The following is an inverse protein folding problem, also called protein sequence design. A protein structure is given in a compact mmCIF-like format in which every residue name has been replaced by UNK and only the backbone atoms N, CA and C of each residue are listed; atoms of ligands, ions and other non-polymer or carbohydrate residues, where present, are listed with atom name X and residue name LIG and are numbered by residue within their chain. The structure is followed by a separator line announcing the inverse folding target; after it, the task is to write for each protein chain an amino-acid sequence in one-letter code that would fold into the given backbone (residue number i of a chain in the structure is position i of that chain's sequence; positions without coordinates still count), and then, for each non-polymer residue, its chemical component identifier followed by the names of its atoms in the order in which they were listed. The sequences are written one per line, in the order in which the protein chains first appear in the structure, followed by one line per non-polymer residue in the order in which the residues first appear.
data_IF_843774681990
#
_entry.id   IF_843774681990
#
_cell.length_a   1.000
_cell.length_b   1.000
_cell.length_c   1.000
_cell.angle_alpha   90.00
_cell.angle_beta   90.00
_cell.angle_gamma   90.00
#
_symmetry.space_group_name_H-M   'P 1'
#
loop_
_entity.id
_entity.type
_entity.pdbx_description
1 polymer ?
#
# COMPACT_ATOMS: atom_id res chain seq x y z
N UNK A 1 -29.62 15.99 -4.26
CA UNK A 1 -29.09 14.86 -2.87
C UNK A 1 -27.77 14.43 -2.44
N UNK A 2 -27.05 15.43 -1.26
CA UNK A 2 -26.33 15.96 -1.44
C UNK A 2 -25.32 15.02 -1.62
N UNK A 3 -23.61 14.67 -2.26
CA UNK A 3 -22.52 13.90 -2.11
C UNK A 3 -21.46 14.54 -1.52
N UNK A 4 -21.60 15.25 -0.28
CA UNK A 4 -20.84 16.10 0.58
C UNK A 4 -20.17 14.95 1.92
N UNK A 5 -20.02 13.51 1.78
CA UNK A 5 -19.67 13.17 3.09
C UNK A 5 -18.26 12.12 3.09
N UNK A 6 -17.19 13.00 2.28
CA UNK A 6 -15.85 12.34 1.57
C UNK A 6 -14.60 13.47 1.83
N UNK A 7 -14.79 13.53 3.27
CA UNK A 7 -13.26 14.89 3.47
C UNK A 7 -12.22 13.57 3.69
N UNK A 8 -11.44 13.49 2.61
CA UNK A 8 -10.18 12.70 3.37
C UNK A 8 -9.37 12.93 4.35
N UNK A 9 -8.95 12.57 4.97
CA UNK A 9 -8.00 13.04 6.25
C UNK A 9 -6.74 13.93 5.86
N UNK A 10 -7.00 14.91 5.47
CA UNK A 10 -6.25 15.82 5.29
C UNK A 10 -5.37 16.74 6.39
N UNK A 11 -5.01 15.73 7.03
CA UNK A 11 -3.84 16.93 8.02
C UNK A 11 -2.81 16.79 8.04
N UNK A 12 -1.98 17.69 7.55
CA UNK A 12 -0.63 18.14 7.13
C UNK A 12 0.78 17.69 7.67
N UNK A 13 -0.08 16.91 8.68
CA UNK A 13 0.97 15.96 9.58
C UNK A 13 0.90 14.55 9.66
N UNK A 14 0.75 14.04 8.46
CA UNK A 14 0.85 12.63 7.53
C UNK A 14 1.75 13.01 6.72
N UNK A 15 2.73 13.70 6.43
CA UNK A 15 4.14 13.25 5.82
C UNK A 15 4.41 12.20 7.60
N UNK A 16 4.30 10.89 6.83
CA UNK A 16 5.38 9.84 7.35
C UNK A 16 6.81 9.55 6.74
N UNK A 17 7.34 10.82 7.20
CA UNK A 17 8.80 10.59 6.78
C UNK A 17 9.08 10.40 8.50
N UNK A 18 9.36 9.42 9.05
CA UNK A 18 10.28 8.51 9.59
C UNK A 18 11.40 8.38 9.43
N UNK A 19 12.47 9.13 9.66
CA UNK A 19 14.21 9.05 9.14
C UNK A 19 14.63 8.17 10.21
N UNK A 20 14.66 7.00 8.95
CA UNK A 20 15.92 5.95 9.34
C UNK A 20 14.54 4.55 9.15
N UNK A 21 14.09 4.68 8.73
CA UNK A 21 12.97 3.49 8.06
C UNK A 21 13.78 2.83 7.00
N UNK A 22 14.85 2.00 7.32
CA UNK A 22 15.74 1.21 6.39
C UNK A 22 14.83 -0.30 6.30
N UNK A 23 14.51 -0.65 5.24
CA UNK A 23 13.87 -1.72 4.50
C UNK A 23 15.28 -2.98 4.02
N UNK A 24 15.18 -4.37 4.80
CA UNK A 24 16.24 -5.43 4.18
C UNK A 24 15.13 -5.37 2.63
N UNK A 25 15.57 -5.47 1.66
CA UNK A 25 15.25 -6.06 0.21
C UNK A 25 15.89 -6.86 0.07
N UNK A 26 15.25 -8.28 -0.67
CA UNK A 26 16.04 -9.23 -1.22
C UNK A 26 16.72 -8.75 -2.49
N UNK A 27 18.24 -9.06 -2.80
CA UNK A 27 19.17 -8.73 -3.63
C UNK A 27 19.84 -10.05 -3.88
N UNK A 28 19.29 -10.54 -5.58
CA UNK A 28 19.89 -11.89 -5.92
C UNK A 28 21.14 -11.99 -6.70
N UNK A 29 22.20 -10.87 -6.50
CA UNK A 29 23.73 -10.44 -6.81
C UNK A 29 24.58 -11.25 -5.82
N UNK A 30 24.77 -12.05 -5.69
CA UNK A 30 25.60 -12.70 -4.46
C UNK A 30 24.97 -13.27 -3.33
N UNK A 31 23.86 -13.42 -3.21
CA UNK A 31 23.18 -13.90 -1.92
C UNK A 31 22.84 -13.17 -0.50
N UNK A 32 23.05 -12.03 -1.13
CA UNK A 32 23.41 -10.61 0.13
C UNK A 32 22.60 -9.55 0.53
N UNK A 33 21.56 -9.76 1.87
CA UNK A 33 20.39 -8.45 1.96
C UNK A 33 21.36 -7.35 2.32
N UNK A 34 20.89 -6.49 2.02
CA UNK A 34 21.17 -4.95 1.83
C UNK A 34 20.22 -4.30 2.56
N UNK A 35 20.19 -2.86 3.70
CA UNK A 35 19.24 -2.08 3.69
C UNK A 35 19.06 -1.38 2.95
N UNK A 36 18.00 -1.21 2.15
CA UNK A 36 18.26 -0.13 1.63
C UNK A 36 17.06 1.23 1.99
N UNK A 37 17.70 2.75 1.96
CA UNK A 37 17.27 3.90 2.84
C UNK A 37 15.88 4.35 1.26
N UNK A 38 14.62 4.33 2.02
CA UNK A 38 13.62 4.73 1.39
C UNK A 38 13.35 6.24 0.89
N UNK A 39 14.13 7.42 1.88
CA UNK A 39 13.94 8.66 1.86
C UNK A 39 14.99 8.65 0.82
N UNK A 40 16.12 8.01 0.05
CA UNK A 40 17.02 8.59 -1.13
C UNK A 40 16.35 7.74 -2.28
N UNK A 41 15.33 6.64 -2.27
CA UNK A 41 14.33 6.31 -3.33
C UNK A 41 13.19 6.65 -3.67
N UNK A 42 13.26 7.67 -3.99
CA UNK A 42 11.76 7.75 -3.90
C UNK A 42 11.06 7.21 -5.53
N UNK A 43 9.84 6.84 -5.53
CA UNK A 43 9.61 6.44 -6.61
C UNK A 43 9.49 7.00 -7.72
N UNK A 44 10.28 7.72 -8.44
CA UNK A 44 10.86 8.31 -9.61
C UNK A 44 11.22 7.06 -10.49
N UNK A 45 10.44 6.32 -11.22
CA UNK A 45 10.51 5.47 -12.32
C UNK A 45 10.59 6.26 -13.37
N UNK A 46 11.97 6.07 -13.99
CA UNK A 46 12.36 6.43 -15.28
C UNK A 46 12.17 4.84 -15.58
N UNK A 47 11.00 5.39 -16.98
CA UNK A 47 10.34 4.68 -18.18
C UNK A 47 9.93 5.11 -19.07
N UNK A 48 10.26 5.93 -20.15
CA UNK A 48 9.53 6.20 -21.71
C UNK A 48 9.60 4.41 -22.56
N UNK A 49 8.63 4.36 -23.40
CA UNK A 49 8.09 3.42 -23.98
C UNK A 49 7.10 2.26 -23.36
N UNK A 50 6.12 2.16 -23.34
CA UNK A 50 5.18 0.78 -23.86
C UNK A 50 5.98 -0.49 -22.92
N UNK A 51 5.02 -1.23 -22.56
CA UNK A 51 4.80 -2.62 -22.71
C UNK A 51 5.78 -3.16 -21.63
N UNK A 52 5.71 -2.70 -20.15
CA UNK A 52 5.39 -3.85 -18.93
C UNK A 52 4.20 -4.23 -17.93
N UNK A 53 2.91 -3.77 -18.64
CA UNK A 53 2.15 -4.37 -18.09
C UNK A 53 0.91 -5.46 -19.04
N UNK A 54 1.22 -5.20 -20.19
CA UNK A 54 0.35 -5.83 -21.34
C UNK A 54 0.76 -7.49 -21.06
N UNK A 55 1.58 -7.79 -21.17
CA UNK A 55 1.92 -9.27 -21.58
C UNK A 55 1.88 -10.48 -20.33
N UNK A 56 1.99 -10.08 -19.01
CA UNK A 56 1.50 -10.62 -17.59
C UNK A 56 0.13 -10.31 -17.07
N UNK A 57 -0.42 -9.42 -17.21
CA UNK A 57 -2.09 -9.41 -17.08
C UNK A 57 -3.29 -9.84 -17.81
N UNK A 58 -2.67 -10.38 -19.02
CA UNK A 58 -3.61 -11.36 -19.23
C UNK A 58 -3.72 -12.98 -18.79
N UNK A 59 -2.27 -13.19 -18.38
CA UNK A 59 -2.80 -14.77 -17.76
C UNK A 59 -3.21 -14.64 -16.57
N UNK A 60 -2.63 -13.36 -15.85
CA UNK A 60 -3.38 -12.72 -14.47
C UNK A 60 -5.20 -12.98 -14.39
N UNK A 61 -5.33 -12.44 -15.32
CA UNK A 61 -6.94 -11.69 -15.66
C UNK A 61 -7.53 -12.60 -15.90
N UNK A 62 -6.82 -13.73 -17.00
CA UNK A 62 -7.70 -14.89 -17.49
C UNK A 62 -7.78 -15.93 -16.73
N UNK A 63 -7.26 -16.18 -15.35
CA UNK A 63 -7.53 -17.23 -14.03
C UNK A 63 -8.21 -16.51 -13.26
N UNK A 64 -8.66 -14.96 -13.42
CA UNK A 64 -9.91 -14.31 -12.64
C UNK A 64 -11.06 -14.55 -13.06
N UNK A 65 -11.26 -15.05 -14.21
CA UNK A 65 -12.75 -14.86 -14.90
C UNK A 65 -13.30 -16.22 -14.57
N UNK A 66 -14.71 -15.67 -13.81
CA UNK A 66 -15.47 -17.02 -13.52
C UNK A 66 -15.90 -17.54 -11.86
N UNK A 67 -15.22 -16.47 -11.06
CA UNK A 67 -14.95 -17.18 -9.35
C UNK A 67 -15.13 -16.26 -8.56
N UNK A 68 -15.41 -16.60 -7.39
CA UNK A 68 -16.07 -16.75 -5.91
C UNK A 68 -15.46 -14.40 -5.64
N UNK A 69 -16.51 -14.32 -4.62
CA UNK A 69 -16.39 -12.63 -4.11
C UNK A 69 -14.98 -12.36 -3.60
N UNK A 70 -14.05 -13.44 -3.22
CA UNK A 70 -12.55 -13.21 -2.41
C UNK A 70 -12.15 -13.04 -3.46
N UNK A 71 -11.97 -13.30 -4.87
CA UNK A 71 -10.70 -13.50 -6.18
C UNK A 71 -10.90 -12.16 -5.90
N UNK A 72 -12.53 -12.39 -6.31
CA UNK A 72 -13.11 -10.65 -6.91
C UNK A 72 -12.35 -9.45 -6.12
N UNK A 73 -12.15 -9.54 -4.45
CA UNK A 73 -11.52 -8.80 -3.50
C UNK A 73 -10.24 -8.76 -4.19
N UNK A 74 -9.86 -9.98 -3.97
CA UNK A 74 -7.98 -9.89 -4.36
C UNK A 74 -7.82 -9.20 -5.37
N UNK A 75 -8.54 -9.42 -6.73
CA UNK A 75 -8.64 -8.32 -7.79
C UNK A 75 -8.08 -7.13 -7.73
N UNK A 76 -9.21 -6.63 -6.37
CA UNK A 76 -9.47 -5.02 -6.45
C UNK A 76 -8.14 -4.61 -6.03
N UNK A 77 -7.35 -5.24 -4.79
CA UNK A 77 -6.44 -4.90 -4.32
C UNK A 77 -5.20 -4.58 -5.19
N UNK A 78 -4.64 -5.69 -5.96
CA UNK A 78 -4.13 -5.81 -6.87
C UNK A 78 -4.43 -4.03 -7.94
N UNK A 79 -4.89 -4.14 -8.37
CA UNK A 79 -5.88 -3.01 -9.20
C UNK A 79 -5.67 -1.81 -8.99
N UNK A 80 -5.93 -1.74 -7.34
CA UNK A 80 -5.55 -0.40 -6.38
C UNK A 80 -4.37 -0.18 -6.27
N UNK A 81 -3.88 -1.00 -6.19
CA UNK A 81 -2.06 -0.97 -6.21
C UNK A 81 -1.56 -0.37 -7.20
N UNK A 82 -1.71 -1.38 -8.56
CA UNK A 82 -0.98 -0.66 -9.54
C UNK A 82 -1.89 0.44 -9.69
N UNK A 83 -3.42 1.44 -9.73
CA UNK A 83 -3.44 2.58 -9.69
C UNK A 83 -2.84 3.73 -9.22
N UNK A 84 -2.04 3.48 -7.72
CA UNK A 84 -1.44 4.04 -6.63
C UNK A 84 -0.17 4.52 -7.43
N UNK A 85 0.75 3.12 -7.93
CA UNK A 85 1.72 3.66 -9.01
C UNK A 85 1.57 4.38 -10.20
N UNK A 86 0.34 4.28 -10.87
CA UNK A 86 -0.10 4.98 -11.98
C UNK A 86 -0.07 6.85 -11.72
N UNK A 87 -0.98 6.27 -10.60
CA UNK A 87 -0.74 7.95 -9.43
C UNK A 87 0.22 8.47 -9.30
N UNK A 88 1.33 7.97 -9.03
CA UNK A 88 2.77 8.62 -8.61
C UNK A 88 3.34 8.98 -9.62
N UNK A 89 3.68 8.22 -10.82
CA UNK A 89 4.13 8.37 -11.97
C UNK A 89 3.70 9.64 -12.62
N UNK A 90 2.54 9.41 -12.96
CA UNK A 90 1.09 10.67 -13.41
C UNK A 90 2.38 12.26 -12.57
N UNK A 91 2.07 12.10 -11.29
CA UNK A 91 2.27 13.34 -9.77
C UNK A 91 3.51 13.46 -10.10
N UNK A 92 4.63 12.96 -9.96
CA UNK A 92 6.19 12.57 -10.16
C UNK A 92 6.71 12.59 -11.74
N UNK A 93 6.35 12.87 -12.51
CA UNK A 93 6.53 12.77 -13.95
C UNK A 93 7.74 13.48 -14.51
N UNK A 94 9.03 13.34 -15.32
CA UNK A 94 10.02 13.48 -15.71
C UNK A 94 9.33 14.84 -16.93
N UNK A 95 9.22 15.95 -16.80
CA UNK A 95 8.70 17.13 -17.54
C UNK A 95 9.71 17.19 -18.51
N UNK A 96 10.84 17.54 -18.08
CA UNK A 96 11.77 17.93 -18.76
C UNK A 96 13.33 17.39 -18.47
N UNK A 97 14.03 16.79 -19.52
CA UNK A 97 15.29 16.20 -19.08
C UNK A 97 16.49 17.12 -20.00
N UNK A 98 16.54 18.61 -19.81
CA UNK A 98 17.88 19.07 -20.53
C UNK A 98 19.03 18.42 -19.84
N UNK A 99 20.27 18.39 -20.36
CA UNK A 99 21.16 18.08 -19.78
C UNK A 99 22.01 19.42 -18.92
N UNK A 100 21.24 20.58 -18.42
CA UNK A 100 21.70 21.58 -16.99
C UNK A 100 20.70 20.94 -16.19
N UNK A 101 19.18 20.44 -16.86
CA UNK A 101 18.42 20.97 -15.45
C UNK A 101 17.43 19.59 -16.21
N UNK A 102 16.79 18.80 -15.40
CA UNK A 102 15.69 17.49 -14.97
C UNK A 102 14.42 18.25 -14.04
N UNK A 103 13.30 18.59 -14.79
CA UNK A 103 11.99 19.12 -14.08
C UNK A 103 10.96 17.93 -14.09
N UNK A 104 10.85 17.72 -12.51
CA UNK A 104 9.86 16.62 -12.02
C UNK A 104 8.54 17.04 -11.65
N UNK A 105 7.52 17.06 -12.29
CA UNK A 105 6.50 17.26 -11.68
C UNK A 105 4.94 16.56 -12.56
N UNK A 106 3.65 17.12 -12.04
CA UNK A 106 2.30 16.41 -12.65
C UNK A 106 2.23 16.95 -13.93
N UNK A 107 2.54 15.37 -14.25
CA UNK A 107 1.73 15.39 -15.90
C UNK A 107 0.25 15.36 -16.06
N UNK A 108 -0.49 16.01 -16.11
CA UNK A 108 -1.92 16.01 -16.53
C UNK A 108 -2.50 15.57 -17.55
N UNK A 109 -1.80 15.02 -18.61
CA UNK A 109 -1.64 14.32 -20.21
C UNK A 109 -1.71 12.64 -19.29
N UNK A 110 -0.38 12.42 -18.87
CA UNK A 110 -0.41 11.01 -18.61
C UNK A 110 -1.29 10.78 -17.79
N UNK A 111 -1.89 11.27 -16.86
CA UNK A 111 -2.98 11.01 -15.96
C UNK A 111 -4.28 11.09 -16.19
N UNK A 112 -4.65 11.62 -17.28
CA UNK A 112 -6.09 11.75 -18.42
C UNK A 112 -6.06 10.48 -19.09
N UNK A 113 -4.68 10.32 -20.03
CA UNK A 113 -4.72 8.86 -20.47
C UNK A 113 -4.89 7.64 -19.76
N UNK A 114 -4.22 7.23 -18.41
CA UNK A 114 -4.96 6.42 -17.04
C UNK A 114 -6.00 6.29 -16.72
N UNK A 115 -6.56 7.56 -16.53
CA UNK A 115 -7.74 7.73 -15.65
C UNK A 115 -9.20 8.02 -16.47
N UNK A 116 -8.97 9.14 -17.00
CA UNK A 116 -9.84 9.97 -18.03
C UNK A 116 -10.70 8.59 -18.13
N UNK A 117 -12.39 9.09 -17.97
CA UNK A 117 -13.33 7.97 -18.55
C UNK A 117 -13.93 7.80 -19.83
N UNK A 118 -13.84 9.05 -20.83
CA UNK A 118 -13.90 8.74 -22.24
C UNK A 118 -12.61 8.03 -22.70
N UNK A 119 -11.44 8.50 -22.58
CA UNK A 119 -10.20 7.93 -22.98
C UNK A 119 -9.55 6.60 -22.61
N UNK A 120 -10.24 5.89 -21.51
CA UNK A 120 -10.19 4.61 -21.01
C UNK A 120 -11.47 3.99 -20.98
N UNK A 121 -12.62 4.36 -21.82
CA UNK A 121 -14.03 3.67 -22.04
C UNK A 121 -14.72 3.48 -20.48
N UNK A 122 -14.90 4.22 -19.77
CA UNK A 122 -14.92 3.93 -18.12
C UNK A 122 -13.67 3.28 -17.72
N UNK A 123 -12.59 2.33 -17.70
CA UNK A 123 -12.19 1.82 -16.82
C UNK A 123 -11.38 2.71 -16.02
N UNK A 124 -10.83 3.95 -16.23
CA UNK A 124 -9.99 4.34 -15.47
C UNK A 124 -10.85 5.04 -13.90
N UNK A 125 -11.97 5.70 -14.03
CA UNK A 125 -12.70 5.93 -12.61
C UNK A 125 -12.92 4.17 -11.85
N UNK A 126 -12.93 3.32 -12.50
CA UNK A 126 -13.18 1.79 -12.38
C UNK A 126 -12.07 1.53 -10.96
N UNK A 127 -10.99 1.83 -11.70
CA UNK A 127 -8.79 1.64 -11.13
C UNK A 127 -8.89 2.41 -10.00
N UNK A 128 -9.92 3.56 -10.11
CA UNK A 128 -9.67 4.67 -9.01
C UNK A 128 -10.71 4.30 -7.65
N UNK A 129 -11.84 3.95 -7.91
CA UNK A 129 -12.46 3.15 -6.98
C UNK A 129 -12.25 2.10 -6.40
N UNK A 130 -11.03 1.37 -7.24
CA UNK A 130 -9.78 0.18 -6.63
C UNK A 130 -8.90 0.45 -5.84
N UNK A 131 -8.30 1.57 -5.90
CA UNK A 131 -7.27 2.54 -5.60
C UNK A 131 -7.56 2.97 -3.71
N UNK A 132 -9.40 3.77 -3.83
CA UNK A 132 -9.68 3.44 -2.70
C UNK A 132 -10.62 2.65 -1.81
N UNK A 133 -10.63 1.89 -2.58
CA UNK A 133 -11.08 0.40 -1.84
C UNK A 133 -9.53 -0.14 -1.05
N UNK A 134 -8.54 -0.31 -1.92
CA UNK A 134 -7.02 -0.50 -1.25
C UNK A 134 -7.16 0.12 0.11
N UNK A 135 -7.07 1.39 0.12
CA UNK A 135 -6.68 2.50 1.12
C UNK A 135 -7.51 2.05 2.11
N UNK A 136 -8.87 2.27 2.06
CA UNK A 136 -9.44 1.65 3.11
C UNK A 136 -9.10 0.09 3.55
N UNK A 137 -9.04 -0.84 3.16
CA UNK A 137 -8.37 -2.23 3.69
C UNK A 137 -7.38 -1.87 4.39
N UNK A 138 -6.19 -0.87 4.26
CA UNK A 138 -4.84 -0.91 4.74
C UNK A 138 -5.45 -0.02 5.96
N UNK A 139 -6.36 0.91 6.10
CA UNK A 139 -6.62 1.92 6.89
C UNK A 139 -7.56 0.78 8.20
N UNK A 140 -7.98 0.12 7.42
CA UNK A 140 -8.99 -1.14 8.73
C UNK A 140 -7.92 -1.84 9.61
N UNK A 141 -6.69 -2.57 8.37
CA UNK A 141 -5.58 -2.87 9.13
C UNK A 141 -5.09 -2.25 10.09
N UNK A 142 -4.38 -0.89 10.00
CA UNK A 142 -4.11 -0.43 10.72
C UNK A 142 -5.11 0.06 12.09
N UNK A 143 -5.90 0.34 11.78
CA UNK A 143 -6.73 0.19 13.16
C UNK A 143 -6.78 -1.01 13.96
N UNK A 144 -7.00 -2.31 13.21
CA UNK A 144 -6.81 -3.07 13.88
C UNK A 144 -6.04 -3.83 14.73
N UNK A 145 -4.47 -3.78 14.52
CA UNK A 145 -3.12 -3.65 14.95
C UNK A 145 -3.14 -3.10 16.40
N UNK A 146 -3.67 -1.85 16.29
CA UNK A 146 -3.68 -0.85 17.44
C UNK A 146 -2.97 -2.10 18.70
N UNK A 147 -3.87 -2.80 18.88
CA UNK A 147 -3.77 -3.22 20.50
C UNK A 147 -2.25 -4.11 20.37
N UNK A 148 -1.65 -4.35 19.41
CA UNK A 148 -0.19 -5.13 19.15
C UNK A 148 0.66 -3.33 19.45
N UNK A 149 0.62 -2.75 18.90
CA UNK A 149 1.19 -1.59 19.27
C UNK A 149 1.36 -1.25 20.44
N UNK A 150 0.19 -0.87 21.14
CA UNK A 150 -0.09 -0.19 22.16
C UNK A 150 0.57 -1.42 23.39
N UNK A 151 1.41 -2.58 23.33
CA UNK A 151 1.77 -3.48 24.47
C UNK A 151 3.28 -2.07 24.79
N UNK A 152 3.38 -2.64 26.05
CA UNK A 152 4.68 -2.02 26.33
C UNK A 152 6.01 -2.96 26.63
N UNK A 153 5.85 -4.08 25.87
CA UNK A 153 6.71 -4.88 25.77
C UNK A 153 7.52 -4.62 24.21
N UNK A 154 6.32 -3.59 22.83
CA UNK A 154 6.62 -3.54 21.81
C UNK A 154 7.75 -2.11 21.73
N UNK A 155 8.84 -2.31 20.85
CA UNK A 155 9.80 -1.06 21.04
C UNK A 155 10.01 -0.69 19.65
N UNK A 156 10.31 0.39 19.19
CA UNK A 156 10.58 0.37 17.49
C UNK A 156 12.59 1.02 17.75
N UNK A 157 12.91 0.11 18.44
CA UNK A 157 14.71 0.25 18.76
C UNK A 157 15.21 0.56 17.67
N UNK A 158 15.89 1.75 17.20
CA UNK A 158 16.97 2.16 16.88
C UNK A 158 17.85 2.53 16.85
N UNK A 159 18.18 2.28 18.76
CA UNK A 159 19.92 2.40 19.04
C UNK A 159 19.65 4.03 19.93
N UNK A 160 18.40 4.61 19.37
CA UNK A 160 18.02 6.25 19.69
C UNK A 160 17.03 5.96 20.68
N UNK A 161 17.05 5.92 22.29
CA UNK A 161 15.75 5.65 23.23
C UNK A 161 14.62 6.95 23.01
N UNK A 162 14.78 7.69 23.17
CA UNK A 162 14.40 9.27 23.10
C UNK A 162 13.33 9.19 21.67
N UNK A 163 14.06 9.06 20.54
CA UNK A 163 13.76 9.08 19.45
C UNK A 163 12.71 7.79 18.99
N UNK A 164 13.25 6.50 19.87
CA UNK A 164 12.23 5.11 19.83
C UNK A 164 11.00 5.45 20.27
N UNK A 165 10.83 6.25 21.44
CA UNK A 165 10.04 6.58 22.77
C UNK A 165 8.69 7.90 21.50
N UNK A 166 9.19 8.60 20.95
CA UNK A 166 8.73 9.74 20.37
C UNK A 166 8.28 8.99 18.95
N UNK A 167 8.87 8.23 18.59
CA UNK A 167 8.15 7.44 17.35
C UNK A 167 6.87 6.66 17.51
N UNK A 168 6.70 5.77 18.62
CA UNK A 168 5.90 5.40 19.37
C UNK A 168 5.01 5.91 19.59
N UNK A 169 5.06 7.51 20.17
CA UNK A 169 4.05 8.26 20.53
C UNK A 169 3.22 8.44 19.43
N UNK A 170 3.93 8.88 18.02
CA UNK A 170 3.49 9.32 16.93
C UNK A 170 2.84 7.99 15.79
N UNK A 171 3.40 6.98 16.45
CA UNK A 171 2.87 5.53 15.46
C UNK A 171 1.45 5.64 16.82
N UNK A 172 1.40 5.38 17.28
CA UNK A 172 -0.21 5.10 18.25
C UNK A 172 -0.91 6.31 18.12
N UNK A 173 -0.47 7.89 18.05
CA UNK A 173 -1.43 8.66 17.37
C UNK A 173 -2.51 8.56 16.17
N UNK A 174 -1.53 8.49 15.40
CA UNK A 174 -2.11 7.66 13.93
C UNK A 174 -2.62 6.42 13.58
N UNK A 175 -2.72 5.82 14.72
CA UNK A 175 -3.23 4.35 14.69
C UNK A 175 -4.76 4.45 15.32
N UNK A 176 -4.43 5.36 16.31
CA UNK A 176 -5.45 5.91 17.04
C UNK A 176 -6.79 6.79 16.06
N UNK A 177 -6.16 7.66 15.13
CA UNK A 177 -7.13 8.22 14.52
C UNK A 177 -7.15 7.47 13.25
N UNK A 178 -6.64 6.37 12.58
CA UNK A 178 -7.11 5.49 12.11
C UNK A 178 -8.33 4.87 12.39
N UNK A 179 -8.44 4.32 13.86
CA UNK A 179 -9.66 3.79 14.63
C UNK A 179 -10.51 4.38 15.05
N UNK A 180 -10.65 5.78 15.02
CA UNK A 180 -11.60 6.99 15.15
C UNK A 180 -12.65 6.95 13.52
N UNK A 181 -11.92 6.73 12.51
CA UNK A 181 -12.36 6.93 11.17
C UNK A 181 -13.58 6.30 11.29
N UNK A 182 -15.37 6.75 10.82
CA UNK A 182 -16.22 6.06 10.66
C UNK A 182 -16.16 4.92 9.74
N UNK A 183 -15.70 3.70 9.49
CA UNK A 183 -15.26 3.03 8.68
C UNK A 183 -16.40 1.68 8.76
N UNK A 184 -17.74 1.93 7.55
CA UNK A 184 -18.59 1.25 7.42
C UNK A 184 -18.57 0.08 6.26
N UNK A 185 -17.50 -0.82 6.95
CA UNK A 185 -17.17 -1.71 5.73
C UNK A 185 -18.25 -3.56 6.67
N UNK A 186 -18.96 -4.07 5.71
CA UNK A 186 -19.24 -5.14 5.63
C UNK A 186 -18.38 -6.30 6.06
N UNK A 187 -17.65 -6.65 7.36
CA UNK A 187 -16.36 -7.16 7.36
C UNK A 187 -16.75 -9.07 6.98
N UNK A 188 -18.11 -9.28 7.06
CA UNK A 188 -17.98 -10.66 7.47
C UNK A 188 -18.58 -11.23 5.81
N UNK A 189 -18.70 -10.20 4.74
CA UNK A 189 -18.56 -10.45 3.07
C UNK A 189 -17.31 -11.19 2.24
N UNK A 190 -16.45 -10.36 3.33
CA UNK A 190 -14.60 -11.03 2.85
C UNK A 190 -14.03 -11.53 3.58
N UNK A 191 -14.40 -11.67 5.17
CA UNK A 191 -13.17 -12.09 5.67
C UNK A 191 -13.77 -12.91 6.72
N UNK A 192 -15.36 -12.63 7.23
CA UNK A 192 -15.90 -14.26 8.03
C UNK A 192 -16.27 -14.86 7.65
N UNK A 193 -16.09 -15.63 6.34
CA UNK A 193 -16.25 -17.13 6.24
C UNK A 193 -15.90 -18.14 7.17
N UNK A 194 -16.48 -19.59 6.41
CA UNK A 194 -15.81 -20.87 7.44
C UNK A 194 -14.37 -20.75 7.62
N UNK A 195 -14.20 -21.11 9.04
CA UNK A 195 -12.87 -21.01 9.10
C UNK A 195 -11.81 -21.36 8.19
N UNK A 196 -12.36 -23.00 7.32
CA UNK A 196 -11.49 -23.32 6.62
C UNK A 196 -11.66 -22.61 4.97
N UNK A 197 -12.38 -21.77 4.39
CA UNK A 197 -12.72 -21.19 3.85
C UNK A 197 -11.50 -20.03 3.43
N UNK A 198 -11.77 -19.72 5.19
CA UNK A 198 -10.60 -18.38 4.79
C UNK A 198 -9.04 -18.83 5.01
N UNK A 199 -8.98 -20.26 6.07
CA UNK A 199 -7.74 -20.75 5.69
C UNK A 199 -7.21 -20.68 4.23
N UNK A 200 -8.24 -21.39 3.37
CA UNK A 200 -7.50 -21.37 2.03
C UNK A 200 -7.86 -20.46 1.49
N UNK A 201 -8.59 -19.45 1.45
CA UNK A 201 -8.50 -18.09 1.11
C UNK A 201 -7.02 -17.24 1.51
N UNK A 202 -6.79 -17.06 2.81
CA UNK A 202 -5.09 -16.91 3.43
C UNK A 202 -3.79 -17.46 2.19
N UNK A 203 -4.29 -18.47 2.58
CA UNK A 203 -3.06 -19.27 1.56
C UNK A 203 -3.28 -19.10 -0.02
N UNK A 204 -4.38 -19.00 -0.85
CA UNK A 204 -4.60 -18.72 -2.11
C UNK A 204 -3.99 -16.95 -2.13
N UNK A 205 -4.07 -16.38 -1.57
CA UNK A 205 -3.50 -15.27 -1.33
C UNK A 205 -1.84 -14.80 -1.02
N UNK A 206 -1.69 -15.58 -0.23
CA UNK A 206 0.11 -16.09 -0.02
C UNK A 206 0.77 -16.41 -0.74
N UNK A 207 0.35 -17.51 -1.67
CA UNK A 207 0.50 -17.79 -3.21
C UNK A 207 0.75 -16.69 -4.00
N UNK A 208 -0.32 -16.17 -4.13
CA UNK A 208 -0.56 -15.36 -5.03
C UNK A 208 0.81 -13.92 -4.85
N UNK A 209 0.68 -13.74 -3.33
CA UNK A 209 1.79 -12.53 -3.29
C UNK A 209 3.04 -13.23 -3.22
N UNK A 210 3.85 -14.69 -3.23
CA UNK A 210 5.07 -14.94 -3.41
C UNK A 210 5.01 -15.13 -4.98
N UNK A 211 4.07 -15.29 -5.87
CA UNK A 211 4.31 -15.78 -7.42
C UNK A 211 4.35 -13.65 -7.93
N UNK A 212 3.88 -12.85 -7.03
CA UNK A 212 3.62 -11.10 -7.39
C UNK A 212 5.41 -11.31 -7.31
N UNK A 213 5.58 -11.46 -6.13
CA UNK A 213 7.11 -11.34 -5.11
C UNK A 213 8.25 -11.58 -6.60
N UNK A 214 8.00 -12.69 -7.04
CA UNK A 214 8.86 -13.15 -7.90
C UNK A 214 8.69 -12.73 -9.05
N UNK A 215 7.78 -11.82 -9.70
CA UNK A 215 7.74 -11.76 -10.98
C UNK A 215 8.41 -10.19 -10.83
N UNK A 216 7.83 -9.27 -9.43
CA UNK A 216 9.30 -8.25 -9.20
C UNK A 216 10.41 -8.51 -8.94
N UNK A 217 11.01 -9.66 -8.91
CA UNK A 217 12.47 -9.86 -9.57
C UNK A 217 13.02 -9.87 -10.43
N UNK A 218 12.02 -10.29 -12.03
CA UNK A 218 12.17 -9.85 -13.45
C UNK A 218 11.59 -8.43 -13.56
N UNK A 219 11.46 -7.02 -12.82
CA UNK A 219 11.21 -5.73 -13.09
C UNK A 219 12.89 -5.13 -13.53
N UNK A 220 13.02 -4.91 -14.63
CA UNK A 220 14.58 -4.11 -14.59
C UNK A 220 14.81 -2.79 -14.14
N UNK A 221 13.82 -1.73 -13.66
CA UNK A 221 13.76 -0.64 -12.79
C UNK A 221 14.26 -1.00 -11.97
N UNK A 222 15.28 -0.89 -10.79
CA UNK A 222 15.81 -1.41 -9.19
C UNK A 222 14.52 -0.28 -7.91
N UNK A 223 14.06 1.06 -8.77
CA UNK A 223 13.14 1.46 -8.11
C UNK A 223 11.58 1.09 -7.86
N UNK A 224 11.28 0.67 -9.01
CA UNK A 224 10.01 0.12 -9.10
C UNK A 224 10.22 -1.35 -8.40
N UNK A 225 11.30 -2.17 -8.81
CA UNK A 225 11.33 -3.39 -8.18
C UNK A 225 11.17 -3.01 -6.62
N UNK A 226 12.18 -2.14 -5.89
CA UNK A 226 12.06 -2.50 -4.59
C UNK A 226 10.62 -1.76 -3.83
N UNK A 227 10.08 -0.85 -4.35
CA UNK A 227 9.07 0.21 -3.81
C UNK A 227 7.64 -1.42 -4.28
N UNK A 228 7.91 -1.81 -5.76
CA UNK A 228 6.63 -3.26 -5.55
C UNK A 228 7.13 -3.85 -4.69
N UNK A 229 8.37 -4.57 -4.14
CA UNK A 229 8.72 -5.57 -3.00
C UNK A 229 7.75 -4.71 -1.63
N UNK A 230 7.86 -3.52 -1.62
CA UNK A 230 7.65 -2.96 -0.30
C UNK A 230 6.02 -3.01 -0.12
N UNK A 231 5.11 -2.54 -1.33
CA UNK A 231 3.79 -2.63 -1.32
C UNK A 231 3.11 -3.79 -1.36
N UNK A 232 3.51 -4.70 -1.49
CA UNK A 232 3.07 -6.33 -1.91
C UNK A 232 3.38 -7.06 -0.33
N UNK A 233 4.64 -6.17 -0.04
CA UNK A 233 5.00 -6.89 1.55
C UNK A 233 3.62 -6.30 2.81
N UNK A 234 3.43 -4.79 2.48
CA UNK A 234 2.97 -4.46 3.14
C UNK A 234 1.48 -4.68 2.92
N UNK A 235 0.91 -4.89 1.86
CA UNK A 235 -0.81 -5.22 2.06
C UNK A 235 -0.94 -6.76 2.08
N UNK A 236 0.36 -7.46 1.94
CA UNK A 236 0.16 -9.02 2.39
C UNK A 236 -0.06 -8.86 4.18
N UNK A 237 0.88 -8.01 4.32
CA UNK A 237 0.65 -7.60 6.22
C UNK A 237 -0.41 -7.09 6.51
N UNK A 238 -1.24 -5.92 6.16
CA UNK A 238 -2.64 -5.79 5.96
C UNK A 238 -3.78 -6.97 6.18
N UNK A 239 -3.48 -7.98 5.23
CA UNK A 239 -4.43 -8.81 5.20
C UNK A 239 -3.91 -9.99 6.09
N UNK A 240 -2.47 -10.23 6.53
CA UNK A 240 -2.44 -11.04 7.93
C UNK A 240 -3.07 -10.44 8.99
N UNK A 241 -3.33 -9.20 9.02
CA UNK A 241 -3.90 -8.60 10.01
C UNK A 241 -4.91 -8.78 10.23
N UNK A 242 -5.46 -8.41 8.77
CA UNK A 242 -7.27 -8.60 9.19
C UNK A 242 -7.59 -9.88 9.53
N UNK A 243 -6.68 -11.20 8.80
CA UNK A 243 -7.24 -12.73 9.00
C UNK A 243 -6.92 -13.11 10.64
N UNK A 244 -6.21 -12.03 11.36
CA UNK A 244 -5.93 -12.32 12.44
C UNK A 244 -6.75 -11.25 13.58
N UNK A 245 -7.61 -11.11 13.72
CA UNK A 245 -8.54 -9.94 14.40
C UNK A 245 -8.41 -10.67 15.83
N UNK A 246 -8.92 -11.85 15.94
CA UNK A 246 -9.51 -12.77 16.83
C UNK A 246 -7.97 -13.05 17.52
N UNK A 247 -6.96 -13.22 17.16
CA UNK A 247 -5.69 -13.42 17.89
C UNK A 247 -5.23 -12.21 18.45
N UNK A 248 -5.28 -11.14 17.98
CA UNK A 248 -5.29 -9.70 18.18
C UNK A 248 -5.73 -9.38 19.19
N UNK A 249 -7.07 -9.78 19.63
CA UNK A 249 -8.09 -9.58 20.63
C UNK A 249 -7.81 -9.68 22.03
N UNK A 250 -7.23 -11.23 21.71
CA UNK A 250 -6.75 -12.07 22.62
C UNK A 250 -5.25 -11.99 22.99
N UNK A 251 -4.60 -11.01 22.56
CA UNK A 251 -2.93 -10.33 22.76
C UNK A 251 -2.80 -10.44 24.53
N UNK A 252 -1.83 -11.50 24.59
CA UNK A 252 -1.91 -11.34 26.61
C UNK A 252 -1.43 -10.01 26.57
N UNK A 253 -1.74 -9.27 27.83
CA UNK A 253 -1.13 -8.35 28.68
C UNK A 253 0.12 -8.57 29.50
N UNK A 254 0.32 -9.98 29.99
CA UNK A 254 1.48 -10.38 30.45
C UNK A 254 2.51 -10.89 29.49
N UNK A 255 4.01 -10.82 30.22
CA UNK A 255 5.23 -10.70 29.26
C UNK A 255 5.34 -12.42 29.46
N UNK A 256 4.66 -13.35 30.38
CA UNK A 256 4.41 -14.93 30.41
C UNK A 256 4.41 -15.93 29.07
N UNK A 257 3.50 -15.35 28.48
CA UNK A 257 3.19 -16.32 27.58
C UNK A 257 3.17 -15.73 26.28
N UNK A 258 3.98 -16.69 25.29
CA UNK A 258 4.40 -16.45 23.72
C UNK A 258 3.43 -15.91 23.29
N UNK A 259 3.42 -14.16 22.66
CA UNK A 259 1.86 -14.05 21.69
C UNK A 259 1.74 -14.73 20.54
N UNK A 260 0.09 -14.89 20.00
CA UNK A 260 -0.38 -15.58 19.10
C UNK A 260 -0.42 -14.73 18.06
N UNK A 261 0.06 -13.41 17.91
CA UNK A 261 0.03 -12.78 16.55
C UNK A 261 1.31 -11.96 17.02
N UNK A 262 2.74 -12.25 15.35
CA UNK A 262 3.41 -11.43 15.79
C UNK A 262 4.00 -11.08 14.19
N UNK A 263 4.30 -9.32 14.40
CA UNK A 263 4.88 -8.49 13.52
C UNK A 263 6.59 -8.48 13.40
N UNK A 264 7.70 -8.73 12.12
CA UNK A 264 8.71 -8.39 12.14
C UNK A 264 8.69 -6.87 11.77
N UNK A 265 10.50 -6.72 11.89
CA UNK A 265 10.58 -5.39 11.60
C UNK A 265 9.92 -4.97 10.25
N UNK A 266 10.62 -6.05 9.24
CA UNK A 266 10.17 -5.95 8.26
C UNK A 266 8.57 -5.55 7.46
N UNK A 267 8.11 -6.43 8.13
CA UNK A 267 6.24 -6.12 8.02
C UNK A 267 5.59 -4.80 8.29
N UNK A 268 6.17 -4.88 9.72
CA UNK A 268 5.93 -3.21 10.29
C UNK A 268 6.26 -1.92 9.45
N UNK A 269 7.67 -1.87 8.77
CA UNK A 269 7.90 -0.73 8.08
C UNK A 269 7.38 -0.95 6.53
N UNK A 270 7.16 -2.31 5.76
CA UNK A 270 6.55 -2.26 4.88
C UNK A 270 4.76 -1.73 5.00
N UNK A 271 4.06 -2.52 5.63
CA UNK A 271 2.90 -1.55 6.03
C UNK A 271 2.72 -0.41 6.42
N UNK A 272 3.20 0.05 7.19
CA UNK A 272 3.46 1.84 7.22
C UNK A 272 3.78 2.57 5.50
N UNK A 273 4.95 1.85 5.26
CA UNK A 273 5.25 2.60 3.78
C UNK A 273 4.38 2.16 3.10
N UNK A 274 3.74 1.23 2.50
CA UNK A 274 2.59 0.91 1.59
C UNK A 274 1.31 2.10 2.05
N UNK A 275 0.86 1.78 3.21
CA UNK A 275 0.10 2.64 3.84
C UNK A 275 0.51 3.95 2.84
N UNK A 276 1.50 4.26 3.59
CA UNK A 276 2.07 5.62 3.16
C UNK A 276 2.20 6.12 1.85
N UNK A 277 2.20 5.50 1.34
CA UNK A 277 1.97 5.26 -0.57
C UNK A 277 0.63 5.79 -1.12
N UNK A 278 -0.14 4.70 -0.70
CA UNK A 278 -1.31 5.06 -1.17
C UNK A 278 -1.95 6.14 -0.62
N UNK A 279 -1.61 6.73 0.78
CA UNK A 279 -1.87 7.69 1.54
C UNK A 279 -1.74 9.07 0.42
N UNK A 280 -0.14 8.95 -0.01
CA UNK A 280 0.23 10.04 -0.85
C UNK A 280 -0.99 9.95 -2.14
N UNK A 281 -1.43 8.78 -2.91
CA UNK A 281 -1.91 8.92 -3.87
C UNK A 281 -3.30 9.34 -3.79
N UNK A 282 -4.04 9.05 -2.93
CA UNK A 282 -5.22 9.39 -2.93
C UNK A 282 -5.08 11.44 -2.64
N UNK A 283 -3.85 11.85 -1.77
CA UNK A 283 -3.62 13.06 -1.84
C UNK A 283 -3.51 13.56 -2.99
N UNK A 284 -2.44 13.04 -4.08
CA UNK A 284 -2.14 13.45 -5.50
C UNK A 284 -3.81 14.01 -6.21
N UNK A 285 -4.60 12.76 -6.41
CA UNK A 285 -6.04 12.86 -6.91
C UNK A 285 -6.51 14.34 -6.47
N UNK A 286 -6.36 14.43 -5.46
CA UNK A 286 -7.08 16.15 -5.42
C UNK A 286 -6.27 17.44 -5.74
N UNK A 287 -4.93 17.30 -6.15
CA UNK A 287 -4.10 17.97 -6.97
C UNK A 287 -4.79 17.61 -7.97
N UNK A 288 -4.60 16.52 -8.66
CA UNK A 288 -4.92 16.18 -10.50
C UNK A 288 -6.52 17.28 -10.37
N UNK A 289 -7.29 16.87 -9.71
CA UNK A 289 -8.57 17.48 -9.68
C UNK A 289 -8.46 19.11 -9.92
N UNK A 290 -7.93 19.92 -8.82
CA UNK A 290 -7.47 21.13 -8.93
C UNK A 290 -6.84 21.36 -10.65
N UNK A 291 -5.97 20.78 -10.77
CA UNK A 291 -5.43 20.69 -11.84
C UNK A 291 -6.12 20.70 -13.75
N UNK A 292 -6.80 19.32 -13.47
CA UNK A 292 -8.15 19.95 -14.43
C UNK A 292 -9.37 20.47 -14.36
N UNK A 293 -9.02 21.05 -13.51
CA UNK A 293 -10.32 22.43 -13.35
C UNK A 293 -10.00 23.65 -13.58
N UNK A 294 -8.79 24.19 -13.43
CA UNK A 294 -7.62 24.79 -14.08
C UNK A 294 -7.72 24.99 -15.60
N UNK A 295 -7.51 23.97 -16.48
CA UNK A 295 -7.39 23.95 -17.66
C UNK A 295 -8.68 23.36 -18.80
N UNK A 296 -9.76 23.66 -17.90
CA UNK A 296 -10.81 24.30 -18.53
C UNK A 296 -11.91 25.61 -18.95
#
# INVERSE_FOLDING_TARGET
GSLSLFAPINNPKINLELPGLQTKTQEKQRGKKLYTDIQVTDELCWWSSHNLVSFTARTFYSWLEGQCVEKRAFYRLISGLHASINVHLSARYLLDDNWFQRKWGHNVSEFRQRFDSELTAGEGPKRLRNLYFLYLIELRALAKVLPFFSQPSFRLYTGRPKEDQKHKELLLEILNLARSFPLHFDETSLFAGDEKEAAQLKEDIRLAFLNISRIMDCVGCFKCRVWGKIQTQGLGTALKILFSERQIEALPQSREQRPSFQLNRQEVVSLLNAFGRISTSIGELKTFRSLLAEER
#
